data_IF_142985775341
#
_entry.id   IF_142985775341
#
_cell.length_a   1.000
_cell.length_b   1.000
_cell.length_c   1.000
_cell.angle_alpha   90.00
_cell.angle_beta   90.00
_cell.angle_gamma   90.00
#
_symmetry.space_group_name_H-M   'P 1'
#
loop_
_entity.id
_entity.type
_entity.pdbx_description
1 polymer ?
#
# COMPACT_ATOMS: atom_id res chain seq x y z
N UNK A 1 -2.35 -9.97 -26.26
CA UNK A 1 -2.16 -10.72 -25.18
C UNK A 1 -0.91 -10.16 -24.51
N UNK A 2 -0.69 -8.97 -23.98
CA UNK A 2 -0.03 -7.88 -23.52
C UNK A 2 0.87 -8.93 -22.43
N UNK A 3 0.01 -9.24 -21.03
CA UNK A 3 0.99 -10.01 -20.02
C UNK A 3 -0.02 -10.82 -19.75
N UNK A 4 0.51 -12.18 -19.80
CA UNK A 4 0.52 -13.25 -19.13
C UNK A 4 0.66 -13.65 -17.74
N UNK A 5 -0.08 -14.06 -16.70
CA UNK A 5 0.56 -13.84 -15.05
C UNK A 5 -0.20 -14.97 -14.46
N UNK A 6 1.11 -16.16 -14.24
CA UNK A 6 0.83 -16.84 -12.92
C UNK A 6 0.67 -16.90 -12.17
N UNK A 7 -0.11 -16.95 -11.12
CA UNK A 7 -0.49 -16.81 -9.60
C UNK A 7 0.25 -16.82 -8.66
N UNK A 8 0.80 -18.59 -9.29
CA UNK A 8 1.91 -19.71 -8.50
C UNK A 8 2.91 -19.21 -8.27
N UNK A 9 3.38 -18.09 -9.03
CA UNK A 9 4.68 -17.57 -8.89
C UNK A 9 4.80 -16.26 -8.36
N UNK A 10 6.03 -15.86 -8.33
CA UNK A 10 6.20 -14.59 -8.23
C UNK A 10 5.47 -13.04 -9.26
N UNK A 11 4.65 -12.55 -8.61
CA UNK A 11 3.85 -11.33 -9.57
C UNK A 11 4.90 -10.16 -9.83
N UNK A 12 6.07 -9.81 -9.07
CA UNK A 12 7.17 -8.49 -8.91
C UNK A 12 8.11 -9.17 -9.95
N UNK A 13 8.74 -10.93 -9.78
CA UNK A 13 9.49 -10.88 -10.82
C UNK A 13 9.41 -11.13 -11.98
N UNK A 14 7.66 -11.74 -12.44
CA UNK A 14 7.21 -12.13 -13.52
C UNK A 14 7.31 -10.32 -14.25
N UNK A 15 6.69 -9.41 -13.50
CA UNK A 15 6.33 -7.72 -13.96
C UNK A 15 7.83 -7.39 -14.45
N UNK A 16 8.77 -7.44 -13.51
CA UNK A 16 10.08 -6.77 -13.74
C UNK A 16 10.69 -7.33 -15.45
N UNK A 17 10.52 -8.44 -15.88
CA UNK A 17 10.45 -9.25 -16.72
C UNK A 17 10.09 -8.49 -17.94
N UNK A 18 8.75 -8.34 -17.80
CA UNK A 18 8.26 -7.37 -18.92
C UNK A 18 8.70 -6.46 -19.07
N UNK A 19 8.53 -5.09 -18.05
CA UNK A 19 9.20 -3.62 -17.78
C UNK A 19 10.93 -3.51 -18.16
N UNK A 20 11.18 -4.61 -17.82
CA UNK A 20 12.81 -4.54 -18.81
C UNK A 20 12.86 -4.76 -20.34
N UNK A 21 11.72 -5.33 -20.78
CA UNK A 21 11.68 -5.42 -22.44
C UNK A 21 11.63 -4.46 -22.92
N UNK A 22 12.33 -3.80 -23.84
CA UNK A 22 12.13 -2.65 -24.70
C UNK A 22 11.05 -2.20 -25.35
N UNK A 23 10.47 -3.40 -25.53
CA UNK A 23 9.11 -3.83 -26.73
C UNK A 23 8.46 -3.58 -25.94
N UNK A 24 7.88 -3.50 -24.72
CA UNK A 24 6.73 -3.30 -23.76
C UNK A 24 6.36 -1.95 -23.55
N UNK A 25 5.38 -1.27 -24.36
CA UNK A 25 4.79 -0.43 -24.16
C UNK A 25 3.78 0.49 -23.41
N UNK A 26 4.15 0.74 -22.41
CA UNK A 26 3.60 1.35 -21.76
C UNK A 26 2.00 2.28 -21.35
N UNK A 27 2.06 2.84 -22.61
CA UNK A 27 1.26 3.71 -23.00
C UNK A 27 0.31 3.27 -23.94
N UNK A 28 0.25 1.90 -24.30
CA UNK A 28 -0.53 1.17 -24.99
C UNK A 28 -1.69 0.67 -23.74
N UNK A 29 -2.88 0.17 -23.84
CA UNK A 29 -4.06 -0.22 -23.46
C UNK A 29 -3.21 -1.51 -23.02
N UNK A 30 -3.64 -2.41 -21.64
CA UNK A 30 -2.82 -3.51 -21.38
C UNK A 30 -4.12 -4.41 -20.93
N UNK A 31 -3.89 -5.96 -21.89
CA UNK A 31 -4.55 -6.99 -21.83
C UNK A 31 -4.09 -8.06 -21.10
N UNK A 32 -4.68 -8.35 -20.23
CA UNK A 32 -3.56 -9.28 -19.13
C UNK A 32 -4.53 -10.27 -19.11
N UNK A 33 -4.04 -11.37 -19.01
CA UNK A 33 -4.57 -13.12 -18.99
C UNK A 33 -3.93 -13.68 -17.38
N UNK A 34 -5.02 -14.06 -16.68
CA UNK A 34 -4.61 -14.78 -15.91
C UNK A 34 -4.00 -16.21 -16.24
N UNK A 35 -3.05 -17.01 -16.10
CA UNK A 35 -2.62 -18.44 -16.84
C UNK A 35 -3.54 -19.41 -16.19
N UNK A 36 -4.53 -20.09 -16.85
CA UNK A 36 -5.51 -21.11 -16.02
C UNK A 36 -6.56 -20.68 -15.32
N UNK A 37 -7.04 -19.67 -15.95
CA UNK A 37 -8.41 -19.09 -15.97
C UNK A 37 -9.07 -18.90 -16.68
N UNK A 38 -10.33 -18.74 -16.64
CA UNK A 38 -11.39 -18.86 -17.83
C UNK A 38 -12.07 -17.15 -17.69
N UNK A 39 -11.33 -15.92 -18.63
CA UNK A 39 -11.91 -14.74 -19.01
C UNK A 39 -11.39 -13.85 -19.51
N UNK A 40 -12.05 -12.72 -20.61
CA UNK A 40 -11.30 -11.95 -21.48
C UNK A 40 -11.33 -10.55 -20.46
N UNK A 41 -9.99 -9.75 -20.42
CA UNK A 41 -9.64 -8.81 -19.81
C UNK A 41 -10.44 -7.69 -20.61
N UNK A 42 -11.76 -6.92 -19.76
CA UNK A 42 -12.73 -5.98 -19.97
C UNK A 42 -12.15 -4.72 -18.46
N UNK A 43 -11.04 -4.60 -18.19
CA UNK A 43 -10.52 -4.19 -17.46
C UNK A 43 -10.79 -4.72 -16.10
N UNK A 44 -11.02 -5.64 -15.38
CA UNK A 44 -11.11 -6.50 -14.69
C UNK A 44 -9.35 -7.22 -13.95
N UNK A 45 -8.85 -7.90 -15.33
CA UNK A 45 -7.69 -8.49 -14.61
C UNK A 45 -6.76 -7.50 -14.86
N UNK A 46 -6.43 -6.52 -15.30
CA UNK A 46 -5.63 -5.60 -15.37
C UNK A 46 -5.42 -4.46 -13.75
N UNK A 47 -6.79 -4.09 -13.43
CA UNK A 47 -6.76 -4.20 -12.09
C UNK A 47 -6.47 -4.67 -10.76
N UNK A 48 -6.96 -5.89 -10.99
CA UNK A 48 -6.17 -6.97 -10.38
C UNK A 48 -4.86 -6.86 -10.16
N UNK A 49 -3.97 -6.98 -11.22
CA UNK A 49 -2.66 -7.26 -11.91
C UNK A 49 -2.28 -6.27 -10.83
N UNK A 50 -2.69 -4.88 -10.99
CA UNK A 50 -2.46 -4.11 -10.75
C UNK A 50 -1.96 -3.58 -9.22
N UNK A 51 -3.41 -4.36 -8.36
CA UNK A 51 -3.30 -4.24 -7.09
C UNK A 51 -2.64 -5.36 -6.42
N UNK A 52 -2.12 -6.78 -6.61
CA UNK A 52 -1.73 -7.49 -6.12
C UNK A 52 0.30 -7.38 -6.29
N UNK A 53 0.38 -6.30 -7.72
CA UNK A 53 1.53 -5.86 -8.06
C UNK A 53 1.68 -4.92 -7.00
N UNK A 54 1.35 -4.11 -6.57
CA UNK A 54 1.63 -3.13 -5.99
C UNK A 54 1.69 -2.83 -4.21
N UNK A 55 0.77 -4.28 -3.92
CA UNK A 55 0.77 -4.52 -2.77
C UNK A 55 2.37 -5.75 -2.57
N UNK A 56 2.53 -6.14 -3.87
CA UNK A 56 3.78 -7.06 -3.70
C UNK A 56 5.25 -6.53 -3.67
N UNK A 57 4.83 -5.04 -4.06
CA UNK A 57 6.16 -4.39 -4.08
C UNK A 57 6.19 -3.66 -2.65
N UNK A 58 5.18 -3.39 -1.92
CA UNK A 58 5.79 -2.90 -0.36
C UNK A 58 5.78 -4.01 0.60
N UNK A 59 5.36 -5.45 0.08
CA UNK A 59 5.12 -6.57 1.21
C UNK A 59 7.06 -6.92 1.30
N UNK A 60 7.25 -7.65 2.22
CA UNK A 60 8.80 -8.04 2.65
C UNK A 60 8.16 -9.60 2.35
N UNK A 61 9.44 -10.34 1.24
CA UNK A 61 9.31 -12.11 1.49
C UNK A 61 10.99 -12.40 1.18
N UNK A 62 11.05 -13.43 2.47
CA UNK A 62 12.67 -13.98 2.83
C UNK A 62 13.30 -14.62 1.07
N UNK A 63 12.91 -15.16 0.77
CA UNK A 63 13.48 -15.27 -0.33
C UNK A 63 12.79 -15.00 -1.96
N UNK A 64 12.95 -13.57 -1.64
CA UNK A 64 12.15 -12.20 -2.89
C UNK A 64 12.91 -11.51 -2.88
N UNK A 65 12.68 -10.57 -3.56
CA UNK A 65 12.55 -9.56 -4.21
C UNK A 65 12.64 -8.25 -3.18
N UNK A 66 12.82 -7.70 -2.53
CA UNK A 66 12.80 -6.67 -1.57
C UNK A 66 12.81 -5.07 -1.74
N UNK A 67 11.91 -4.65 -2.03
CA UNK A 67 12.21 -3.26 -2.65
C UNK A 67 12.04 -1.75 -1.91
N UNK A 68 11.26 -2.36 -0.41
CA UNK A 68 11.20 -0.95 -0.07
C UNK A 68 11.35 -1.78 1.88
N UNK A 69 11.58 -1.08 2.88
CA UNK A 69 12.03 -1.50 4.41
C UNK A 69 11.17 -0.59 4.93
N UNK A 70 10.89 -0.86 6.59
CA UNK A 70 10.38 0.10 7.42
C UNK A 70 9.07 -0.44 7.91
N UNK A 71 8.27 0.68 8.41
CA UNK A 71 6.85 0.63 8.77
C UNK A 71 6.17 0.57 7.57
N UNK A 72 4.79 -0.34 7.70
CA UNK A 72 4.16 0.22 6.83
C UNK A 72 3.10 2.02 6.84
N UNK A 73 2.95 2.42 6.06
CA UNK A 73 2.80 3.82 6.55
C UNK A 73 4.41 4.76 6.13
N UNK A 74 4.91 4.25 6.59
CA UNK A 74 6.47 4.91 6.75
C UNK A 74 7.59 3.85 5.77
N UNK A 75 7.49 3.67 4.69
CA UNK A 75 8.14 2.81 3.93
C UNK A 75 9.33 3.72 3.11
N UNK A 76 10.24 3.07 3.08
CA UNK A 76 11.32 3.94 2.49
C UNK A 76 12.42 2.88 1.70
N UNK A 77 12.42 2.85 0.32
CA UNK A 77 13.35 2.56 -0.61
C UNK A 77 14.45 2.06 -0.02
N UNK A 78 14.74 0.58 -0.28
CA UNK A 78 15.82 0.07 0.32
C UNK A 78 16.82 0.79 0.26
N UNK A 79 17.70 0.84 0.80
CA UNK A 79 19.58 1.48 0.41
C UNK A 79 20.34 0.78 0.16
N UNK A 80 20.13 -0.15 -0.99
CA UNK A 80 20.58 -1.19 -1.77
C UNK A 80 21.16 -0.95 -3.27
N UNK A 81 22.68 -1.30 -3.06
CA UNK A 81 23.28 -0.65 -4.58
C UNK A 81 22.97 -1.65 -5.80
N UNK A 82 22.44 -3.34 -5.24
CA UNK A 82 21.72 -4.09 -6.45
C UNK A 82 20.86 -3.50 -6.62
N UNK A 83 19.88 -3.21 -5.95
CA UNK A 83 18.29 -2.45 -6.68
C UNK A 83 18.79 -1.77 -7.43
N UNK A 84 19.39 -0.68 -6.99
CA UNK A 84 19.56 0.51 -7.33
C UNK A 84 20.41 0.70 -9.00
N UNK A 85 21.89 -0.19 -9.29
CA UNK A 85 22.24 -0.42 -10.61
C UNK A 85 21.71 -1.46 -10.78
N UNK A 86 20.80 -2.31 -10.74
CA UNK A 86 19.84 -3.15 -11.47
C UNK A 86 18.52 -2.32 -11.77
N UNK A 87 18.55 -1.07 -11.84
CA UNK A 87 17.61 -0.48 -12.36
C UNK A 87 15.97 -0.42 -11.88
N UNK A 88 16.18 -1.05 -10.97
CA UNK A 88 14.54 -1.51 -10.35
C UNK A 88 13.77 -0.30 -9.61
N UNK A 89 14.66 0.56 -9.30
CA UNK A 89 13.99 1.40 -8.40
C UNK A 89 13.22 2.94 -9.82
N UNK A 90 13.74 2.99 -11.06
CA UNK A 90 13.51 3.17 -12.35
C UNK A 90 11.84 2.29 -12.66
N UNK A 91 11.70 0.95 -12.59
CA UNK A 91 11.32 -0.29 -12.96
C UNK A 91 9.63 0.27 -12.02
N UNK A 92 9.87 0.43 -11.00
CA UNK A 92 8.96 0.64 -9.78
C UNK A 92 8.03 1.86 -10.29
N UNK A 93 9.44 3.38 -10.47
CA UNK A 93 8.39 4.40 -11.03
C UNK A 93 7.81 4.26 -12.57
N UNK A 94 7.66 3.29 -13.51
CA UNK A 94 6.95 3.14 -14.85
C UNK A 94 5.93 2.35 -14.34
N UNK A 95 6.03 1.42 -13.36
CA UNK A 95 5.11 0.07 -13.11
C UNK A 95 3.51 1.26 -12.37
N UNK A 96 4.18 2.17 -11.31
CA UNK A 96 3.45 3.35 -10.83
C UNK A 96 2.77 4.02 -11.76
N UNK A 97 3.49 4.59 -12.62
CA UNK A 97 2.63 5.23 -14.04
C UNK A 97 1.93 4.26 -14.77
N UNK A 98 1.98 3.31 -14.77
CA UNK A 98 1.38 2.19 -15.60
C UNK A 98 0.30 2.18 -15.25
N UNK A 99 0.12 1.99 -13.43
CA UNK A 99 -1.16 1.80 -12.99
C UNK A 99 -2.39 3.09 -13.05
N UNK A 100 -1.79 4.03 -13.10
CA UNK A 100 -2.47 5.34 -12.94
C UNK A 100 -2.76 5.58 -14.58
N UNK A 101 -1.75 5.23 -15.49
CA UNK A 101 -2.51 5.35 -16.88
C UNK A 101 -3.60 4.53 -17.26
N UNK A 102 -3.81 3.57 -16.52
CA UNK A 102 -4.77 2.61 -16.75
C UNK A 102 -5.94 2.67 -15.52
N UNK A 103 -5.88 4.22 -14.55
CA UNK A 103 -7.32 4.21 -13.97
C UNK A 103 -6.90 3.52 -12.73
N UNK A 104 -6.33 2.77 -12.29
CA UNK A 104 -5.55 2.45 -11.20
C UNK A 104 -5.12 2.79 -10.29
N UNK A 105 -4.97 2.71 -8.39
CA UNK A 105 -4.20 3.60 -8.30
C UNK A 105 -3.02 3.25 -8.09
N UNK A 106 -2.07 3.99 -7.67
CA UNK A 106 -0.46 3.80 -7.50
C UNK A 106 -0.15 3.22 -6.09
N UNK A 107 1.02 3.28 -4.93
CA UNK A 107 1.74 2.37 -4.24
C UNK A 107 1.21 3.45 -2.92
N UNK A 108 0.61 2.19 -2.01
CA UNK A 108 0.18 3.18 -0.70
C UNK A 108 1.19 2.61 0.78
N UNK A 109 1.66 3.00 1.87
CA UNK A 109 2.48 2.49 2.37
C UNK A 109 3.94 3.51 2.98
N UNK A 110 3.90 4.32 1.55
CA UNK A 110 5.35 4.93 1.70
C UNK A 110 5.13 6.19 2.66
N UNK A 111 6.71 6.70 3.43
CA UNK A 111 6.33 7.16 4.21
C UNK A 111 6.12 8.50 3.55
N UNK A 112 5.28 9.11 4.53
CA UNK A 112 5.36 10.71 3.68
C UNK A 112 6.59 11.89 3.61
N UNK A 113 7.02 11.46 3.89
CA UNK A 113 8.90 12.43 3.68
C UNK A 113 9.29 11.67 2.27
N UNK A 114 9.41 10.38 1.79
CA UNK A 114 9.37 9.78 0.64
C UNK A 114 8.64 10.38 -0.40
N UNK A 115 7.07 10.31 0.41
CA UNK A 115 6.18 11.14 -0.59
C UNK A 115 5.97 12.24 -1.38
N UNK A 116 6.54 13.38 -0.58
CA UNK A 116 7.00 14.64 -0.50
C UNK A 116 8.21 14.84 -1.16
N UNK A 117 8.96 13.89 -1.69
CA UNK A 117 10.24 14.24 -2.20
C UNK A 117 10.14 13.91 -3.61
N UNK A 118 9.26 12.17 -3.66
CA UNK A 118 9.18 12.13 -4.95
C UNK A 118 8.01 13.22 -5.64
N UNK A 119 6.89 13.51 -5.05
CA UNK A 119 6.24 14.47 -6.04
C UNK A 119 7.04 15.67 -6.21
N UNK A 120 7.87 16.98 -5.25
CA UNK A 120 8.37 17.68 -5.51
C UNK A 120 9.92 17.62 -6.04
N UNK A 121 10.70 16.57 -5.63
CA UNK A 121 12.19 16.42 -6.36
C UNK A 121 12.78 17.00 -5.09
N UNK A 122 12.67 17.64 -3.89
CA UNK A 122 13.42 19.30 -3.12
C UNK A 122 13.26 18.39 -1.71
N UNK A 123 14.07 18.47 -0.72
CA UNK A 123 14.61 18.44 0.20
C UNK A 123 13.82 19.13 1.26
N UNK A 124 13.66 19.90 1.14
CA UNK A 124 13.20 20.75 2.21
C UNK A 124 11.56 20.50 2.16
N UNK A 125 11.01 20.01 1.02
CA UNK A 125 9.50 19.63 1.36
C UNK A 125 9.81 18.26 1.94
N UNK A 126 10.84 17.28 1.94
CA UNK A 126 10.60 16.06 2.80
C UNK A 126 10.87 16.01 3.76
N UNK A 127 11.78 16.99 4.45
CA UNK A 127 12.13 17.16 5.73
C UNK A 127 11.01 17.45 6.75
N UNK A 128 9.68 18.19 6.14
CA UNK A 128 8.77 18.94 6.76
C UNK A 128 8.08 17.42 7.07
N UNK A 129 7.99 16.57 6.54
CA UNK A 129 7.24 15.36 7.00
C UNK A 129 7.93 14.21 7.99
N UNK A 130 9.71 14.09 8.15
CA UNK A 130 10.09 13.45 8.49
C UNK A 130 9.83 13.09 10.45
N UNK A 131 9.45 11.65 10.64
CA UNK A 131 9.07 11.37 12.07
C UNK A 131 10.16 9.90 12.20
N UNK A 132 10.42 9.31 13.50
CA UNK A 132 10.26 8.82 14.22
C UNK A 132 10.64 7.44 13.55
N UNK A 133 9.12 7.56 12.78
CA UNK A 133 8.58 6.37 12.62
C UNK A 133 9.22 5.59 11.02
N UNK A 134 9.57 6.92 10.49
CA UNK A 134 10.60 6.77 8.92
C UNK A 134 11.99 5.62 9.41
N UNK A 135 12.10 5.63 10.37
CA UNK A 135 13.54 5.03 10.94
C UNK A 135 13.34 3.49 10.71
N UNK A 136 14.09 2.79 9.77
CA UNK A 136 13.74 1.19 9.64
C UNK A 136 14.18 0.39 10.28
N UNK A 137 15.28 0.69 11.26
CA UNK A 137 16.26 -0.11 11.82
C UNK A 137 15.23 0.39 13.22
N UNK A 138 15.06 -0.42 14.24
CA UNK A 138 14.28 -0.42 15.50
C UNK A 138 15.25 -0.39 16.57
N UNK A 139 16.28 -0.68 16.29
CA UNK A 139 17.66 -0.57 17.38
C UNK A 139 18.11 0.96 16.95
N UNK A 140 18.35 1.42 15.66
CA UNK A 140 18.62 2.79 15.55
C UNK A 140 17.49 3.93 16.31
N UNK A 141 16.42 3.34 15.95
CA UNK A 141 14.99 3.84 16.35
C UNK A 141 15.06 4.40 18.04
N UNK A 142 14.89 3.21 18.37
CA UNK A 142 15.27 2.81 20.21
C UNK A 142 16.33 4.14 20.88
N UNK A 143 17.32 3.79 20.34
CA UNK A 143 18.97 5.28 20.30
C UNK A 143 18.47 6.03 20.57
N UNK A 144 17.68 6.77 19.25
CA UNK A 144 17.33 8.42 18.72
C UNK A 144 16.50 8.72 19.90
N UNK A 145 15.44 7.60 20.60
CA UNK A 145 14.04 7.83 21.37
C UNK A 145 14.80 7.90 22.70
N UNK A 146 15.92 7.28 23.01
CA UNK A 146 16.40 7.47 24.39
C UNK A 146 17.71 8.97 23.89
N UNK A 147 18.02 8.90 23.15
CA UNK A 147 18.92 10.59 22.92
C UNK A 147 17.59 11.86 22.54
N UNK A 148 16.52 11.18 22.76
CA UNK A 148 15.77 12.93 23.08
C UNK A 148 14.83 13.11 24.18
N UNK A 149 14.98 11.66 25.00
CA UNK A 149 14.20 12.06 26.42
C UNK A 149 15.54 11.80 27.74
N UNK A 150 16.42 10.89 27.44
CA UNK A 150 18.16 10.89 28.39
C UNK A 150 17.96 12.07 29.33
N UNK A 151 18.64 11.98 30.67
CA UNK A 151 19.18 12.88 31.28
C UNK A 151 20.46 13.19 30.70
N UNK A 152 20.95 14.91 31.25
CA UNK A 152 22.18 15.46 30.64
C UNK A 152 23.74 13.92 30.17
N UNK A 153 23.68 13.64 31.77
CA UNK A 153 24.54 12.92 31.91
C UNK A 153 24.99 12.03 31.20
N UNK A 154 24.09 10.72 30.79
CA UNK A 154 24.01 10.53 29.35
C UNK A 154 24.44 10.55 27.81
N UNK A 155 24.48 12.12 27.54
CA UNK A 155 25.08 12.61 26.40
C UNK A 155 26.02 11.68 25.70
N UNK A 156 26.87 11.90 26.89
CA UNK A 156 28.26 11.70 26.03
C UNK A 156 28.39 10.14 25.46
N UNK A 157 27.34 9.17 26.51
CA UNK A 157 27.46 7.48 25.73
C UNK A 157 27.05 8.01 24.32
N UNK A 158 26.58 8.59 23.80
CA UNK A 158 26.27 8.54 22.07
C UNK A 158 27.27 8.97 21.20
N UNK A 159 28.64 9.25 22.04
CA UNK A 159 29.95 9.32 21.25
C UNK A 159 30.88 8.71 22.04
N UNK A 160 30.48 7.62 22.42
CA UNK A 160 31.18 6.54 23.46
C UNK A 160 31.62 5.16 22.08
N UNK A 161 32.52 4.73 21.93
CA UNK A 161 32.86 3.75 20.89
C UNK A 161 31.98 2.53 21.59
N UNK A 162 32.55 1.98 23.02
CA UNK A 162 31.99 0.94 23.66
C UNK A 162 30.44 1.17 24.44
N UNK A 163 29.91 2.06 24.54
CA UNK A 163 28.39 2.71 24.45
C UNK A 163 27.38 1.73 23.67
N UNK A 164 26.39 1.29 24.07
CA UNK A 164 24.98 0.12 23.09
C UNK A 164 24.06 1.95 22.35
N UNK A 165 24.66 2.79 23.00
CA UNK A 165 23.47 4.27 22.56
C UNK A 165 24.66 4.90 21.69
N UNK A 166 25.92 4.47 21.27
CA UNK A 166 26.83 5.10 20.05
C UNK A 166 26.25 5.21 19.00
N UNK A 167 26.52 7.06 18.28
CA UNK A 167 25.77 7.06 17.11
C UNK A 167 26.72 7.63 16.14
N UNK A 168 28.21 7.24 16.28
CA UNK A 168 29.15 8.10 15.80
C UNK A 168 28.85 7.76 14.21
N UNK A 169 28.96 6.37 13.71
CA UNK A 169 28.54 6.08 12.36
C UNK A 169 27.84 6.84 11.72
N UNK A 170 26.83 6.80 12.52
CA UNK A 170 25.39 7.26 12.00
C UNK A 170 25.99 8.59 11.59
N UNK A 171 26.24 9.78 12.67
CA UNK A 171 26.92 11.02 12.15
C UNK A 171 28.20 10.97 11.23
N UNK A 172 28.66 9.93 11.22
CA UNK A 172 29.98 10.13 10.01
C UNK A 172 29.29 10.28 8.79
N UNK A 173 28.53 9.01 8.70
CA UNK A 173 27.50 9.25 7.34
C UNK A 173 26.82 10.19 7.19
N UNK A 174 26.09 11.05 7.83
CA UNK A 174 25.39 12.58 7.93
C UNK A 174 26.24 13.57 7.53
N UNK A 175 27.63 12.94 7.57
CA UNK A 175 29.01 14.42 7.39
C UNK A 175 29.18 15.01 8.67
N UNK A 176 29.04 14.48 9.83
CA UNK A 176 29.19 15.51 11.12
C UNK A 176 30.22 14.00 11.78
N UNK A 177 31.33 13.81 11.35
CA UNK A 177 32.00 12.92 11.87
C UNK A 177 32.75 13.56 13.37
N UNK A 178 32.61 15.18 13.89
CA UNK A 178 33.09 15.96 15.26
C UNK A 178 32.52 16.02 15.61
N UNK A 179 30.64 15.76 15.66
CA UNK A 179 29.64 16.49 16.23
C UNK A 179 29.21 15.57 17.62
N UNK A 180 29.98 16.67 18.72
CA UNK A 180 29.55 15.89 20.09
C UNK A 180 28.42 16.05 20.82
N UNK A 181 27.91 15.25 21.06
CA UNK A 181 26.58 14.99 21.44
C UNK A 181 26.30 15.71 22.95
N UNK A 182 25.67 17.21 22.85
CA UNK A 182 25.75 17.84 24.52
C UNK A 182 23.94 18.19 24.44
N UNK A 183 23.88 18.89 25.47
CA UNK A 183 22.40 19.39 26.10
C UNK A 183 21.77 20.20 24.70
N UNK A 184 22.64 20.91 24.22
CA UNK A 184 22.54 21.97 22.82
C UNK A 184 22.65 21.62 22.10
N UNK A 185 23.40 20.59 21.19
CA UNK A 185 23.38 19.97 20.70
C UNK A 185 22.42 18.52 19.90
N UNK A 186 21.66 18.32 21.19
CA UNK A 186 20.70 16.86 21.03
C UNK A 186 20.18 16.79 19.81
N UNK A 187 19.31 17.76 19.69
CA UNK A 187 18.17 17.91 18.50
C UNK A 187 18.77 17.97 17.37
N UNK A 188 20.27 18.48 17.29
CA UNK A 188 20.69 18.95 15.63
C UNK A 188 21.61 17.38 15.35
N UNK A 189 21.90 16.67 16.22
CA UNK A 189 22.55 15.52 16.13
C UNK A 189 21.19 14.73 15.68
N UNK A 190 20.29 14.60 16.58
CA UNK A 190 19.07 13.36 16.15
C UNK A 190 18.60 14.50 14.39
N UNK A 191 18.62 15.01 13.77
CA UNK A 191 17.62 15.83 12.58
C UNK A 191 18.80 15.55 12.09
N UNK A 192 20.54 16.14 11.92
CA UNK A 192 21.37 15.23 10.60
C UNK A 192 21.27 13.83 10.36
N UNK A 193 20.85 13.40 11.48
CA UNK A 193 20.92 11.88 11.30
C UNK A 193 19.68 11.24 11.30
N UNK A 194 18.81 11.62 11.62
CA UNK A 194 17.24 11.32 10.87
C UNK A 194 17.40 11.74 9.63
N UNK A 195 17.47 12.70 9.32
CA UNK A 195 17.94 13.33 7.81
C UNK A 195 18.49 12.72 6.71
N UNK A 196 19.82 12.17 7.32
CA UNK A 196 20.80 11.54 6.43
C UNK A 196 19.80 9.55 6.28
N UNK A 197 19.06 9.14 6.79
CA UNK A 197 19.05 7.86 7.47
C UNK A 197 17.22 7.74 6.88
N UNK A 198 16.94 8.74 6.53
CA UNK A 198 15.78 8.41 5.96
C UNK A 198 15.34 9.25 4.40
N UNK A 199 16.08 10.73 4.17
CA UNK A 199 15.84 10.86 3.00
C UNK A 199 17.24 10.49 2.27
N UNK A 200 18.14 11.41 2.36
CA UNK A 200 19.94 12.02 1.90
C UNK A 200 20.33 11.07 1.32
N UNK A 201 20.79 9.17 2.13
CA UNK A 201 21.16 8.03 1.55
C UNK A 201 20.42 7.18 0.50
N UNK A 202 18.82 7.68 0.50
CA UNK A 202 17.58 7.40 -0.85
C UNK A 202 17.59 7.90 -1.73
N UNK A 203 18.19 9.62 -1.48
CA UNK A 203 18.25 10.03 -2.96
C UNK A 203 18.10 9.31 -4.29
N UNK A 204 19.21 8.63 -4.90
CA UNK A 204 20.07 7.90 -5.65
C UNK A 204 18.26 6.84 -5.90
N UNK A 205 18.08 6.10 -4.79
CA UNK A 205 17.07 5.09 -5.22
C UNK A 205 15.15 6.06 -5.31
N UNK A 206 15.07 7.21 -4.69
CA UNK A 206 14.17 8.32 -5.43
C UNK A 206 13.75 9.31 -6.20
N UNK A 207 15.32 9.26 -7.41
CA UNK A 207 15.57 9.85 -8.28
C UNK A 207 15.22 8.70 -9.35
N UNK A 208 15.55 7.37 -8.69
CA UNK A 208 15.32 6.90 -9.97
C UNK A 208 13.64 5.89 -10.07
N UNK A 209 12.97 6.63 -8.69
CA UNK A 209 11.21 6.23 -9.12
C UNK A 209 11.22 7.69 -9.79
N UNK A 210 11.31 8.81 -9.48
CA UNK A 210 10.86 9.88 -10.13
C UNK A 210 11.13 9.35 -11.80
N UNK A 211 12.51 9.09 -11.76
CA UNK A 211 12.62 8.87 -13.46
C UNK A 211 11.36 8.12 -13.95
N UNK A 212 11.30 6.86 -13.29
CA UNK A 212 10.23 6.31 -14.20
C UNK A 212 8.82 6.57 -13.89
N UNK A 213 8.30 7.94 -13.01
CA UNK A 213 7.41 8.14 -13.42
C UNK A 213 7.26 9.64 -14.29
N UNK A 214 7.72 9.88 -14.88
CA UNK A 214 8.50 10.60 -15.66
C UNK A 214 8.64 10.24 -16.90
N UNK A 215 8.68 8.46 -17.86
CA UNK A 215 8.83 8.02 -18.46
C UNK A 215 7.63 8.02 -19.62
N UNK A 216 6.51 8.46 -19.14
CA UNK A 216 5.72 9.47 -20.18
C UNK A 216 5.28 10.39 -20.30
N UNK A 217 6.01 11.36 -21.61
CA UNK A 217 5.89 12.58 -21.36
C UNK A 217 4.95 13.07 -22.24
N UNK A 218 3.77 13.83 -22.56
CA UNK A 218 2.53 14.53 -22.97
C UNK A 218 3.31 16.11 -23.48
N UNK A 219 3.84 16.60 -24.31
CA UNK A 219 3.67 18.27 -24.57
C UNK A 219 4.63 18.69 -23.35
N UNK A 220 5.56 18.31 -22.96
CA UNK A 220 6.39 18.58 -21.44
C UNK A 220 5.89 18.70 -20.66
N UNK A 221 4.35 17.44 -20.75
CA UNK A 221 4.35 17.56 -19.13
C UNK A 221 3.77 15.62 -18.53
N UNK A 222 4.71 15.79 -17.60
CA UNK A 222 4.95 14.38 -17.15
C UNK A 222 3.80 14.26 -15.79
N UNK A 223 4.03 12.86 -15.45
CA UNK A 223 2.97 12.82 -14.19
C UNK A 223 3.78 13.39 -13.26
N UNK A 224 5.16 13.88 -12.73
CA UNK A 224 5.26 14.47 -11.84
C UNK A 224 5.21 15.84 -11.95
N UNK A 225 4.91 16.86 -12.98
CA UNK A 225 4.42 17.62 -13.31
C UNK A 225 2.79 18.14 -12.91
N UNK A 226 1.76 17.26 -12.76
CA UNK A 226 0.89 16.95 -12.52
C UNK A 226 0.70 16.61 -10.87
N UNK A 227 1.58 15.51 -10.07
CA UNK A 227 1.71 15.50 -9.29
C UNK A 227 2.41 17.01 -7.98
N UNK A 228 3.20 17.71 -8.47
CA UNK A 228 3.44 19.04 -7.67
C UNK A 228 2.53 19.97 -7.80
N UNK A 229 1.70 19.94 -8.56
CA UNK A 229 0.34 20.52 -8.93
C UNK A 229 -0.50 20.07 -8.25
N UNK A 230 -1.48 19.31 -8.06
CA UNK A 230 -2.98 18.83 -7.70
C UNK A 230 -2.41 17.39 -6.15
N UNK A 231 -2.70 17.90 -5.78
CA UNK A 231 -2.55 17.45 -3.78
C UNK A 231 -3.61 16.33 -4.06
N UNK A 232 -5.14 16.78 -4.55
CA UNK A 232 -5.78 15.13 -4.64
C UNK A 232 -5.23 13.71 -5.73
N UNK A 233 -4.38 14.21 -6.96
CA UNK A 233 -3.67 14.00 -7.70
C UNK A 233 -2.35 12.66 -6.88
N UNK A 234 -2.05 13.19 -5.95
CA UNK A 234 -0.82 12.75 -5.12
C UNK A 234 -1.58 11.88 -4.13
N UNK A 235 -2.81 12.23 -3.79
CA UNK A 235 -3.89 11.14 -2.36
C UNK A 235 -3.95 9.91 -3.46
N UNK A 236 -4.03 9.91 -4.91
CA UNK A 236 -4.49 8.58 -5.86
C UNK A 236 -3.30 8.00 -6.32
N UNK A 237 -2.09 8.69 -6.40
CA UNK A 237 -0.84 7.84 -6.47
C UNK A 237 0.16 7.29 -5.20
N UNK A 238 0.08 7.95 -4.09
CA UNK A 238 0.43 7.41 -3.21
C UNK A 238 -0.51 8.12 -2.07
N UNK A 239 -1.91 7.32 -1.58
CA UNK A 239 -2.65 6.69 -1.19
C UNK A 239 -2.18 6.61 0.66
N UNK A 240 -2.78 7.44 1.46
CA UNK A 240 -2.38 6.88 2.73
C UNK A 240 -2.58 5.37 3.13
N UNK A 241 -1.76 5.09 3.92
CA UNK A 241 -1.80 3.96 4.56
C UNK A 241 -2.84 4.14 5.47
N UNK A 242 -3.58 3.54 5.17
CA UNK A 242 -4.76 3.18 6.49
C UNK A 242 -5.35 1.65 6.37
N UNK A 243 -5.05 1.05 7.80
CA UNK A 243 -5.30 0.19 7.95
C UNK A 243 -6.60 -0.22 8.42
N UNK A 244 -7.08 1.28 9.43
CA UNK A 244 -8.51 1.17 9.71
C UNK A 244 -9.76 1.84 8.67
N UNK A 245 -10.40 1.14 7.99
CA UNK A 245 -11.44 0.72 7.39
C UNK A 245 -12.71 0.94 8.41
N UNK A 246 -12.68 2.06 9.09
CA UNK A 246 -13.76 2.00 9.96
C UNK A 246 -15.66 2.11 9.68
N UNK A 247 -16.04 0.84 10.45
CA UNK A 247 -17.15 0.20 10.31
C UNK A 247 -18.45 1.16 9.79
N UNK A 248 -18.03 2.63 10.42
CA UNK A 248 -19.01 3.77 10.13
C UNK A 248 -18.60 4.66 8.36
N UNK A 249 -17.39 4.60 8.69
CA UNK A 249 -17.09 5.28 6.86
C UNK A 249 -17.15 3.98 6.21
N UNK A 250 -17.17 3.24 6.34
CA UNK A 250 -17.78 1.83 4.94
C UNK A 250 -19.25 1.94 4.79
N UNK A 251 -20.29 2.36 5.84
CA UNK A 251 -21.54 2.12 6.41
C UNK A 251 -21.91 3.81 5.16
N UNK A 252 -21.30 4.41 5.21
CA UNK A 252 -20.96 5.93 4.43
C UNK A 252 -21.58 5.40 2.91
N UNK A 253 -20.35 5.01 2.27
CA UNK A 253 -20.13 4.18 0.94
C UNK A 253 -21.00 3.31 0.29
N UNK A 254 -22.18 2.96 1.61
CA UNK A 254 -22.95 2.02 0.78
C UNK A 254 -23.90 2.38 0.15
N UNK A 255 -24.57 1.54 -1.06
CA UNK A 255 -26.26 2.03 -1.48
C UNK A 255 -26.64 0.39 -1.39
N UNK A 256 -27.43 0.34 -0.79
CA UNK A 256 -28.73 -1.05 -0.69
C UNK A 256 -29.10 -1.15 -2.33
N UNK A 257 -29.51 -2.28 -2.88
CA UNK A 257 -30.28 -2.67 -3.34
C UNK A 257 -32.12 -2.40 -2.93
N UNK A 258 -33.24 -1.90 -3.57
CA UNK A 258 -33.87 -1.66 -3.00
C UNK A 258 -35.11 -3.12 -2.93
N UNK A 259 -35.50 -3.63 -1.83
CA UNK A 259 -35.95 -4.93 -1.76
C UNK A 259 -37.28 -4.61 -0.53
N UNK A 260 -38.02 -5.04 -0.90
CA UNK A 260 -39.27 -5.45 -0.26
C UNK A 260 -39.90 -6.67 0.46
N UNK A 261 -38.61 -7.87 -0.44
CA UNK A 261 -38.85 -9.33 -0.05
C UNK A 261 -38.04 -8.98 1.79
N UNK A 262 -38.71 -10.07 2.80
CA UNK A 262 -38.19 -10.11 4.36
C UNK A 262 -37.02 -10.41 4.25
N UNK A 263 -36.82 -11.83 3.39
CA UNK A 263 -34.97 -12.32 3.81
C UNK A 263 -34.15 -11.20 3.24
N UNK A 264 -34.62 -10.45 2.12
CA UNK A 264 -33.71 -9.14 1.57
C UNK A 264 -33.30 -8.54 2.61
N UNK A 265 -34.65 -7.80 3.65
CA UNK A 265 -34.41 -6.74 4.49
C UNK A 265 -33.51 -7.11 5.82
N UNK A 266 -33.77 -8.83 6.13
CA UNK A 266 -33.36 -9.69 7.18
C UNK A 266 -31.98 -9.36 6.81
N UNK A 267 -31.60 -10.00 5.78
CA UNK A 267 -29.70 -10.08 5.15
C UNK A 267 -29.37 -8.63 5.23
N UNK A 268 -30.00 -7.59 4.78
CA UNK A 268 -29.24 -6.16 5.20
C UNK A 268 -29.21 -6.06 6.51
N UNK A 269 -30.12 -5.85 7.46
CA UNK A 269 -29.79 -6.38 8.63
C UNK A 269 -28.61 -6.58 9.34
N UNK A 270 -28.57 -8.16 8.99
CA UNK A 270 -27.40 -8.90 9.19
C UNK A 270 -26.02 -8.49 8.34
N UNK A 271 -26.01 -8.21 7.58
CA UNK A 271 -24.91 -7.45 7.09
C UNK A 271 -24.50 -6.51 7.67
N UNK A 272 -25.55 -5.46 8.01
CA UNK A 272 -25.13 -4.07 8.57
C UNK A 272 -24.55 -4.57 10.48
N UNK A 273 -24.83 -5.22 10.59
CA UNK A 273 -24.46 -6.15 12.38
C UNK A 273 -23.35 -6.49 11.89
N UNK A 274 -22.70 -7.56 10.83
CA UNK A 274 -21.37 -8.13 10.71
C UNK A 274 -20.24 -7.30 10.07
N UNK A 275 -20.88 -6.08 9.76
CA UNK A 275 -19.83 -4.72 9.44
C UNK A 275 -19.48 -4.24 11.04
N UNK A 276 -20.16 -3.87 11.59
CA UNK A 276 -20.27 -3.08 13.26
C UNK A 276 -19.41 -4.47 13.64
N UNK A 277 -19.54 -6.14 13.80
CA UNK A 277 -18.55 -7.08 14.39
C UNK A 277 -17.02 -7.07 13.92
N UNK A 278 -17.03 -7.05 12.48
CA UNK A 278 -15.78 -6.30 11.88
C UNK A 278 -15.05 -5.59 12.11
N UNK A 279 -15.67 -4.29 12.80
CA UNK A 279 -14.80 -2.96 13.39
C UNK A 279 -14.66 -3.28 14.78
N UNK A 280 -14.82 -4.21 15.16
CA UNK A 280 -14.94 -4.65 16.76
C UNK A 280 -13.38 -5.68 16.81
N UNK A 281 -13.19 -6.41 15.65
CA UNK A 281 -12.05 -7.79 15.74
C UNK A 281 -10.80 -6.49 15.91
N UNK A 282 -9.94 -7.49 16.82
CA UNK A 282 -8.42 -7.47 16.84
C UNK A 282 -7.82 -7.57 15.52
N UNK A 283 -6.94 -6.48 15.12
CA UNK A 283 -6.15 -6.50 14.24
C UNK A 283 -5.49 -7.70 14.39
N UNK A 284 -4.69 -7.97 15.36
CA UNK A 284 -3.64 -9.04 15.40
C UNK A 284 -4.48 -10.74 15.57
N UNK A 285 -5.75 -10.74 15.16
CA UNK A 285 -6.02 -12.03 15.54
C UNK A 285 -6.31 -12.84 13.99
N UNK A 286 -6.14 -14.22 13.65
CA UNK A 286 -6.40 -14.69 12.60
C UNK A 286 -7.33 -14.44 11.64
N UNK A 287 -8.36 -13.39 12.50
CA UNK A 287 -9.97 -13.53 11.93
C UNK A 287 -9.96 -12.08 10.60
N UNK A 288 -10.96 -12.21 10.05
CA UNK A 288 -11.39 -11.00 8.59
C UNK A 288 -11.43 -9.83 9.10
N UNK A 289 -10.96 -9.18 8.45
CA UNK A 289 -11.01 -7.41 9.12
C UNK A 289 -12.11 -6.82 8.43
N UNK A 290 -12.11 -5.86 8.42
CA UNK A 290 -13.19 -4.86 7.45
C UNK A 290 -12.32 -4.35 6.20
N UNK A 291 -11.12 -4.48 6.47
CA UNK A 291 -9.77 -4.36 5.01
C UNK A 291 -9.91 -5.41 4.17
N UNK A 292 -10.22 -6.96 4.64
CA UNK A 292 -9.96 -7.80 3.90
C UNK A 292 -11.41 -8.08 3.48
N UNK A 293 -12.77 -7.54 4.06
CA UNK A 293 -13.79 -7.17 2.98
C UNK A 293 -14.04 -6.47 2.61
N UNK A 294 -13.48 -4.98 2.82
CA UNK A 294 -13.49 -3.97 1.44
C UNK A 294 -12.48 -4.66 0.37
N UNK A 295 -11.27 -5.72 0.78
CA UNK A 295 -10.13 -5.72 -0.84
C UNK A 295 -11.45 -6.84 -1.73
N UNK A 296 -12.41 -7.67 -0.95
CA UNK A 296 -13.01 -8.97 -1.68
C UNK A 296 -13.53 -8.10 -2.74
N UNK A 297 -14.00 -6.94 -1.72
CA UNK A 297 -15.50 -6.36 -2.87
C UNK A 297 -14.86 -5.16 -3.92
N UNK A 298 -13.76 -4.61 -3.71
CA UNK A 298 -13.45 -3.79 -4.38
C UNK A 298 -12.32 -4.31 -5.14
N UNK A 299 -11.47 -5.52 -4.82
CA UNK A 299 -10.17 -5.78 -5.16
C UNK A 299 -9.04 -4.69 -4.89
N UNK A 300 -9.37 -4.21 -3.35
CA UNK A 300 -8.58 -2.71 -3.04
C UNK A 300 -8.83 -2.66 -1.70
N UNK A 301 -8.02 -2.67 -0.72
CA UNK A 301 -8.00 -3.02 0.62
C UNK A 301 -8.19 -1.77 1.43
N UNK A 302 -8.71 -0.86 0.79
CA UNK A 302 -9.43 0.95 1.23
C UNK A 302 -10.46 1.34 0.51
N UNK A 303 -11.23 2.10 1.35
CA UNK A 303 -12.47 2.67 0.85
C UNK A 303 -12.16 3.89 -0.43
N UNK A 304 -13.13 3.51 -1.25
CA UNK A 304 -12.53 4.93 -2.30
C UNK A 304 -12.87 5.85 -1.51
N UNK A 305 -11.99 6.81 -2.17
CA UNK A 305 -10.91 8.24 -1.83
C UNK A 305 -12.69 9.43 -1.66
N UNK A 306 -13.77 9.24 -2.42
CA UNK A 306 -14.98 9.96 -2.21
C UNK A 306 -15.98 8.98 -2.21
N UNK A 307 -16.88 9.29 -1.16
CA UNK A 307 -18.49 8.81 -1.18
C UNK A 307 -19.15 8.94 -2.05
N UNK A 308 -18.77 10.18 -3.20
CA UNK A 308 -19.82 9.90 -4.37
C UNK A 308 -19.88 8.34 -5.18
N UNK A 309 -18.95 7.79 -5.07
CA UNK A 309 -18.28 6.19 -5.33
C UNK A 309 -18.91 5.57 -4.58
N UNK A 310 -20.33 4.85 -4.70
CA UNK A 310 -20.73 3.88 -4.01
C UNK A 310 -20.49 2.56 -4.09
N UNK A 311 -20.73 1.95 -2.66
CA UNK A 311 -20.40 0.18 -3.08
C UNK A 311 -21.56 -0.25 -2.66
N UNK A 312 -22.17 -0.95 -4.10
CA UNK A 312 -23.59 -1.51 -3.66
C UNK A 312 -24.17 -2.46 -3.33
N UNK A 313 -24.66 -2.85 -2.31
CA UNK A 313 -25.04 -4.46 -1.61
C UNK A 313 -26.70 -4.25 -2.56
N UNK A 314 -26.43 -5.97 -3.14
CA UNK A 314 -27.35 -6.92 -4.02
C UNK A 314 -27.65 -7.96 -3.29
N UNK A 315 -28.91 -8.60 -3.29
CA UNK A 315 -29.17 -9.95 -2.67
C UNK A 315 -29.06 -11.20 -4.27
N UNK A 316 -28.37 -12.33 -3.30
CA UNK A 316 -28.55 -13.54 -4.35
C UNK A 316 -29.70 -13.75 -4.15
N UNK A 317 -29.84 -15.08 -5.32
CA UNK A 317 -31.46 -15.58 -5.47
C UNK A 317 -31.52 -16.40 -4.06
N UNK A 318 -32.41 -16.67 -3.36
CA UNK A 318 -33.00 -17.46 -2.00
C UNK A 318 -32.87 -18.88 -2.91
N UNK A 319 -31.44 -19.69 -3.31
CA UNK A 319 -31.43 -21.22 -3.41
C UNK A 319 -30.32 -21.55 -2.66
N UNK A 320 -30.58 -22.72 -2.43
CA UNK A 320 -29.98 -23.60 -0.84
C UNK A 320 -28.27 -23.80 -1.69
N UNK A 321 -27.63 -23.73 -2.94
CA UNK A 321 -26.61 -23.49 -3.91
C UNK A 321 -25.75 -22.16 -3.64
N UNK A 322 -27.03 -21.25 -3.23
CA UNK A 322 -26.22 -19.74 -3.28
C UNK A 322 -25.67 -19.63 -1.83
N UNK A 323 -24.71 -19.87 -0.66
CA UNK A 323 -24.15 -19.80 0.23
C UNK A 323 -23.09 -18.54 0.58
N UNK A 324 -22.12 -18.84 -0.16
CA UNK A 324 -21.40 -17.88 -0.19
C UNK A 324 -21.18 -16.74 -1.18
N UNK A 325 -20.84 -15.20 -0.78
CA UNK A 325 -21.52 -13.72 -0.95
C UNK A 325 -20.86 -14.27 -2.10
N UNK A 326 -20.96 -13.95 -3.37
CA UNK A 326 -20.70 -13.52 -4.63
C UNK A 326 -20.19 -11.69 -5.24
N UNK A 327 -19.11 -11.15 -5.83
CA UNK A 327 -18.84 -10.08 -5.96
C UNK A 327 -18.35 -9.68 -7.34
N UNK A 328 -18.90 -8.51 -8.10
CA UNK A 328 -18.77 -8.07 -8.75
C UNK A 328 -17.94 -6.98 -8.89
N UNK A 329 -16.15 -6.96 -8.75
CA UNK A 329 -15.39 -6.04 -8.42
C UNK A 329 -15.54 -4.79 -9.38
N UNK A 330 -15.68 -5.32 -10.68
CA UNK A 330 -15.92 -3.61 -11.65
C UNK A 330 -16.96 -3.11 -11.65
N UNK A 331 -18.22 -3.12 -11.37
CA UNK A 331 -18.76 -2.17 -10.67
C UNK A 331 -19.23 -1.97 -9.38
N UNK A 332 -18.22 -2.99 -8.74
CA UNK A 332 -18.18 -2.68 -7.15
C UNK A 332 -19.75 -3.07 -6.38
N UNK A 333 -19.99 -4.61 -6.79
CA UNK A 333 -21.61 -4.78 -6.59
C UNK A 333 -20.80 -6.04 -5.80
N UNK A 334 -21.67 -5.95 -4.41
CA UNK A 334 -21.87 -7.31 -3.49
C UNK A 334 -23.17 -8.17 -3.59
N UNK A 335 -22.92 -9.52 -4.03
CA UNK A 335 -24.44 -10.32 -3.66
C UNK A 335 -24.06 -11.06 -2.45
N UNK A 336 -24.81 -10.39 -1.06
CA UNK A 336 -25.01 -11.70 -0.20
C UNK A 336 -26.46 -12.27 -0.29
N UNK A 337 -25.82 -13.46 0.51
CA UNK A 337 -26.77 -14.54 0.62
C UNK A 337 -28.06 -14.37 1.35
N UNK A 338 -29.49 -14.82 1.12
CA UNK A 338 -30.77 -14.50 1.86
C UNK A 338 -31.06 -15.88 2.30
N UNK A 339 -29.93 -17.05 1.35
CA UNK A 339 -30.84 -18.25 1.91
C UNK A 339 -30.64 -18.93 3.63
N UNK A 340 -29.75 -18.06 4.51
CA UNK A 340 -29.25 -18.82 5.50
C UNK A 340 -30.46 -18.34 6.81
N UNK A 341 -30.72 -18.98 7.53
CA UNK A 341 -31.84 -18.75 8.54
C UNK A 341 -31.66 -18.46 10.07
N UNK A 342 -29.92 -17.60 9.92
CA UNK A 342 -29.75 -17.17 11.13
C UNK A 342 -28.32 -16.53 11.13
N UNK A 343 -28.03 -15.48 11.99
CA UNK A 343 -27.13 -14.94 11.66
C UNK A 343 -25.92 -15.78 11.44
N UNK A 344 -25.20 -16.39 12.60
CA UNK A 344 -24.32 -17.28 12.15
C UNK A 344 -23.96 -18.25 11.63
N UNK A 345 -24.59 -18.76 10.93
CA UNK A 345 -24.69 -19.38 9.40
C UNK A 345 -23.94 -18.16 8.69
N UNK A 346 -25.06 -17.16 8.15
CA UNK A 346 -24.62 -15.67 7.67
C UNK A 346 -23.27 -15.16 7.53
N UNK A 347 -22.68 -15.17 9.07
CA UNK A 347 -21.40 -14.59 9.54
C UNK A 347 -20.23 -15.67 9.05
N UNK A 348 -20.51 -16.52 9.51
CA UNK A 348 -19.62 -18.14 8.76
C UNK A 348 -18.95 -17.89 7.50
N UNK A 349 -20.22 -17.96 6.70
CA UNK A 349 -20.35 -18.13 5.31
C UNK A 349 -19.88 -16.82 4.46
N UNK A 350 -19.91 -15.65 5.24
CA UNK A 350 -19.41 -14.56 4.52
C UNK A 350 -17.81 -14.70 5.43
N UNK A 351 -17.52 -15.04 6.22
CA UNK A 351 -15.71 -15.18 6.82
C UNK A 351 -15.24 -15.91 6.10
N UNK A 352 -15.87 -17.34 5.58
CA UNK A 352 -15.29 -18.04 4.31
C UNK A 352 -14.96 -17.32 2.76
N UNK A 353 -16.27 -16.62 2.77
CA UNK A 353 -16.16 -15.93 1.29
C UNK A 353 -14.80 -14.47 1.34
N UNK A 354 -15.07 -14.09 2.27
CA UNK A 354 -13.34 -13.11 2.10
C UNK A 354 -12.59 -14.07 2.29
N UNK A 355 -12.21 -15.05 2.68
CA UNK A 355 -10.89 -15.64 3.37
C UNK A 355 -10.64 -16.05 1.85
N UNK A 356 -11.16 -16.37 1.02
CA UNK A 356 -10.66 -16.91 -0.18
C UNK A 356 -10.37 -15.72 -1.25
N UNK A 357 -10.59 -14.75 -0.87
CA UNK A 357 -10.30 -13.49 -1.62
C UNK A 357 -8.41 -13.26 -1.22
N UNK A 358 -8.10 -13.37 0.17
CA UNK A 358 -6.78 -13.10 0.52
C UNK A 358 -5.84 -14.32 -0.50
N UNK A 359 -6.20 -15.11 -1.33
CA UNK A 359 -5.50 -16.01 -2.27
C UNK A 359 -5.76 -15.99 -3.62
N UNK A 360 -6.94 -14.81 -4.29
CA UNK A 360 -7.20 -14.17 -5.08
C UNK A 360 -8.68 -14.68 -5.68
N UNK A 361 -8.69 -14.04 -6.43
CA UNK A 361 -10.29 -13.79 -6.98
C UNK A 361 -10.84 -15.29 -8.17
N UNK A 362 -9.58 -15.88 -8.56
CA UNK A 362 -10.03 -17.18 -9.68
C UNK A 362 -10.07 -18.33 -8.75
N UNK A 363 -9.93 -18.59 -7.31
CA UNK A 363 -10.15 -19.86 -6.81
C UNK A 363 -11.34 -20.51 -6.68
N UNK A 364 -12.46 -19.50 -6.73
CA UNK A 364 -14.04 -19.62 -6.03
C UNK A 364 -14.19 -20.91 -7.38
#
# INVERSE_FOLDING_TARGET
>A
MDVQVKRDSDILAQMIRKYKNPAFDIRKPLNVEFVDEFGVDSGGHTRELFCLLMKRLTKGQADGINLFEGLQGHLLPRHDYDLLSGGLFVLIGKMILHSVLNGCCGISGLSPAAIAYICTGRRDAAVQHLSLEDLSDPVLQKTFQELLCCNSAKLADFTLPESSLCIIEELQAAGYPHLEVTEQKRHFAYECCLVHEVITKRLPALDDIRKGLAEVNVTGITLLCLLERFPELQGRVFPAYSNDVSASVLKMHLQYFESTDEKCVQAQLWFDQYIDELGKRDKDCDQETLSDLVQFWTSYPALPSTTAQKLTVDYLEDLSTKLLPEVKTCPMVLSIPVVHSNYESFKKYLDKGISFAKEGFGKM
#
